data_IF_586590635133
#
_entry.id   IF_586590635133
#
_cell.length_a   1.000
_cell.length_b   1.000
_cell.length_c   1.000
_cell.angle_alpha   90.00
_cell.angle_beta   90.00
_cell.angle_gamma   90.00
#
_symmetry.space_group_name_H-M   'P 1'
#
loop_
_entity.id
_entity.type
_entity.pdbx_description
1 polymer ?
#
# COMPACT_ATOMS: atom_id res chain seq x y z
N UNK A 1 -3.21 0.83 -0.05
CA UNK A 1 -2.13 0.90 1.11
C UNK A 1 -0.91 1.19 0.65
N UNK A 2 0.20 2.02 0.96
CA UNK A 2 1.50 2.35 -0.20
C UNK A 2 2.31 0.90 0.07
N UNK A 3 3.45 0.77 -0.93
CA UNK A 3 4.61 -0.09 -0.71
C UNK A 3 4.82 -0.07 0.61
N UNK A 4 5.32 0.94 1.13
CA UNK A 4 6.44 1.23 2.56
C UNK A 4 5.71 0.67 4.11
N UNK A 5 4.20 -0.22 3.76
CA UNK A 5 2.91 -0.43 4.43
C UNK A 5 3.10 -1.75 4.48
N UNK A 6 3.65 -2.63 3.76
CA UNK A 6 4.01 -4.33 3.76
C UNK A 6 5.23 -4.94 4.55
N UNK A 7 4.76 -4.80 5.66
CA UNK A 7 5.33 -5.86 6.69
C UNK A 7 4.85 -6.77 7.06
N UNK A 8 5.31 -7.98 7.62
CA UNK A 8 5.09 -8.62 8.12
C UNK A 8 3.47 -8.56 9.40
N UNK A 9 4.59 -7.61 10.41
CA UNK A 9 2.87 -7.18 11.41
C UNK A 9 1.77 -6.41 11.27
N UNK A 10 1.62 -6.00 9.83
CA UNK A 10 0.54 -4.90 9.17
C UNK A 10 0.16 -6.27 8.84
N UNK A 11 0.67 -6.97 7.71
CA UNK A 11 -0.22 -7.84 7.24
C UNK A 11 -0.77 -9.03 8.24
N UNK A 12 -0.44 -9.44 9.23
CA UNK A 12 -0.58 -10.08 10.26
C UNK A 12 -1.95 -9.65 11.11
N UNK A 13 -1.85 -8.48 11.39
CA UNK A 13 -2.88 -7.08 12.06
C UNK A 13 -3.72 -6.73 11.34
N UNK A 14 -4.15 -6.55 10.00
CA UNK A 14 -5.37 -6.34 9.15
C UNK A 14 -5.99 -7.84 8.52
N UNK A 15 -5.19 -8.72 8.93
CA UNK A 15 -5.56 -10.42 8.36
C UNK A 15 -6.45 -10.89 10.01
N UNK A 16 -5.89 -10.64 11.13
CA UNK A 16 -6.38 -10.77 12.25
C UNK A 16 -7.64 -10.27 12.37
N UNK A 17 -7.76 -8.50 12.04
CA UNK A 17 -8.92 -7.78 12.05
C UNK A 17 -10.30 -8.20 11.08
N UNK A 18 -10.26 -9.58 10.53
CA UNK A 18 -10.88 -10.22 9.51
C UNK A 18 -11.19 -8.89 8.17
N UNK A 19 -10.03 -8.48 7.51
CA UNK A 19 -9.87 -7.34 7.03
C UNK A 19 -8.97 -7.97 5.62
N UNK A 20 -8.98 -7.93 4.42
CA UNK A 20 -7.95 -8.37 3.51
C UNK A 20 -7.38 -6.92 2.88
N UNK A 21 -6.06 -7.19 3.58
CA UNK A 21 -5.00 -6.07 2.62
C UNK A 21 -4.49 -5.97 1.10
N UNK A 22 -4.96 -4.81 0.54
CA UNK A 22 -4.42 -5.32 -0.98
C UNK A 22 -3.52 -4.14 -1.01
N UNK A 23 -2.07 -4.87 -0.92
CA UNK A 23 -0.80 -4.01 -1.12
C UNK A 23 -0.07 -3.88 -2.32
N UNK A 24 0.58 -3.02 -2.60
CA UNK A 24 0.96 -2.73 -4.05
C UNK A 24 2.53 -4.21 -4.24
N UNK A 25 2.86 -4.10 -5.42
CA UNK A 25 3.90 -5.00 -5.92
C UNK A 25 5.03 -3.90 -5.42
N UNK A 26 6.24 -5.16 -4.25
CA UNK A 26 7.17 -4.50 -4.71
C UNK A 26 8.50 -5.43 -5.05
N UNK A 27 9.07 -4.65 -6.38
CA UNK A 27 10.29 -5.43 -6.96
C UNK A 27 11.35 -5.56 -5.76
N UNK A 28 11.87 -7.14 -6.25
CA UNK A 28 12.90 -8.00 -5.41
C UNK A 28 14.20 -6.75 -6.00
N UNK A 29 15.27 -6.73 -4.75
CA UNK A 29 16.16 -5.59 -4.79
C UNK A 29 17.34 -6.55 -4.74
N UNK A 30 16.80 -8.15 -4.43
CA UNK A 30 18.29 -8.70 -3.89
C UNK A 30 19.06 -9.20 -5.49
N UNK A 31 19.69 -10.04 -5.61
CA UNK A 31 20.71 -10.12 -6.29
C UNK A 31 19.65 -11.32 -7.33
N UNK A 32 19.82 -10.71 -8.76
CA UNK A 32 18.58 -11.88 -9.89
C UNK A 32 19.38 -13.12 -9.93
N UNK A 33 20.70 -13.16 -9.89
CA UNK A 33 21.32 -14.33 -10.32
C UNK A 33 21.25 -15.89 -10.00
N UNK A 34 20.58 -15.38 -8.29
CA UNK A 34 20.39 -15.96 -7.44
C UNK A 34 18.94 -16.71 -7.09
N UNK A 35 18.98 -17.88 -6.40
CA UNK A 35 17.79 -18.40 -6.11
C UNK A 35 16.75 -17.09 -4.98
N UNK A 36 15.45 -16.96 -5.65
CA UNK A 36 14.86 -15.97 -4.93
C UNK A 36 14.11 -16.80 -3.82
N UNK A 37 13.86 -15.54 -2.03
CA UNK A 37 12.40 -16.29 -1.22
C UNK A 37 11.77 -17.34 -1.79
N UNK A 38 11.39 -16.79 -2.29
CA UNK A 38 9.52 -17.68 -2.79
C UNK A 38 10.13 -19.06 -3.84
N UNK A 39 11.33 -19.52 -3.96
CA UNK A 39 11.29 -20.48 -4.70
C UNK A 39 12.18 -21.71 -3.77
N UNK A 40 12.14 -21.31 -1.99
CA UNK A 40 12.34 -21.83 -1.45
C UNK A 40 10.98 -22.84 -0.71
N UNK A 41 10.72 -23.77 -0.07
CA UNK A 41 9.74 -24.21 0.30
C UNK A 41 9.36 -24.51 1.92
N UNK A 42 8.40 -24.16 2.11
CA UNK A 42 8.71 -23.98 4.20
C UNK A 42 7.84 -25.39 4.32
N UNK A 43 8.50 -26.20 5.27
CA UNK A 43 7.49 -27.50 5.30
C UNK A 43 7.20 -26.92 6.84
N UNK A 44 6.54 -27.05 7.71
CA UNK A 44 5.59 -26.28 8.89
C UNK A 44 5.60 -27.52 10.04
N UNK A 45 5.66 -29.00 9.49
CA UNK A 45 5.84 -29.85 10.19
C UNK A 45 7.25 -30.19 10.78
N UNK A 46 8.37 -29.84 10.08
CA UNK A 46 9.90 -29.78 10.67
C UNK A 46 10.02 -28.73 11.05
N UNK A 47 9.46 -27.73 10.75
CA UNK A 47 10.28 -25.98 10.73
C UNK A 47 11.53 -25.86 9.77
N UNK A 48 11.31 -26.23 8.43
CA UNK A 48 12.71 -26.39 7.95
C UNK A 48 12.18 -25.82 6.31
N UNK A 49 13.16 -24.97 5.89
CA UNK A 49 13.22 -24.74 4.89
C UNK A 49 13.62 -25.69 3.74
N UNK A 50 13.25 -26.48 2.57
CA UNK A 50 13.53 -27.22 1.80
C UNK A 50 14.19 -26.13 0.28
N UNK A 51 15.40 -25.91 -0.16
CA UNK A 51 15.74 -25.58 -1.30
C UNK A 51 15.50 -26.53 -2.85
N UNK A 52 15.47 -25.38 -3.64
CA UNK A 52 15.35 -25.91 -5.25
C UNK A 52 15.80 -27.12 -5.81
N UNK A 53 16.76 -27.46 -4.48
CA UNK A 53 17.76 -28.82 -4.84
C UNK A 53 17.06 -29.68 -4.21
N UNK A 54 16.51 -29.33 -3.00
CA UNK A 54 16.21 -30.67 -2.26
C UNK A 54 16.91 -30.55 -0.46
N UNK A 55 17.80 -29.50 -0.52
CA UNK A 55 18.18 -29.36 0.45
C UNK A 55 17.74 -28.94 1.41
N UNK A 56 17.77 -29.51 2.46
CA UNK A 56 17.52 -28.60 4.28
C UNK A 56 17.46 -28.00 4.84
N UNK A 57 17.51 -26.77 5.13
CA UNK A 57 17.46 -25.79 6.32
C UNK A 57 16.88 -25.54 7.50
N UNK A 58 17.71 -26.10 8.37
CA UNK A 58 16.84 -26.37 9.63
C UNK A 58 16.94 -24.76 10.37
N UNK A 59 16.09 -24.50 11.21
CA UNK A 59 15.79 -23.57 12.24
C UNK A 59 17.20 -23.18 13.27
N UNK A 60 17.95 -22.46 13.26
CA UNK A 60 18.98 -22.40 14.61
C UNK A 60 18.77 -21.30 15.00
N UNK A 61 18.41 -19.84 14.43
CA UNK A 61 18.04 -18.75 15.49
C UNK A 61 16.67 -18.18 15.31
N UNK A 62 15.99 -17.47 16.73
CA UNK A 62 15.63 -16.20 16.10
C UNK A 62 15.97 -14.94 17.17
N UNK A 63 16.24 -13.75 16.39
CA UNK A 63 16.42 -12.36 16.58
C UNK A 63 14.87 -11.69 17.52
N UNK A 64 15.60 -10.75 17.84
CA UNK A 64 14.55 -9.72 18.70
C UNK A 64 13.40 -8.95 17.73
N UNK A 65 13.68 -9.34 16.38
CA UNK A 65 12.75 -8.75 15.51
C UNK A 65 11.98 -9.86 14.64
N UNK A 66 12.12 -10.75 15.25
CA UNK A 66 11.38 -11.78 15.08
C UNK A 66 11.68 -12.44 13.72
N UNK A 67 12.98 -12.08 13.29
CA UNK A 67 13.40 -12.85 11.85
C UNK A 67 14.00 -14.46 12.46
N UNK A 68 13.70 -15.41 11.73
CA UNK A 68 13.92 -16.75 12.14
C UNK A 68 15.26 -17.01 11.08
N UNK A 69 16.27 -17.45 11.54
CA UNK A 69 17.68 -18.40 10.41
C UNK A 69 17.73 -19.69 10.43
N UNK A 70 17.59 -19.84 8.99
CA UNK A 70 17.83 -21.06 9.03
C UNK A 70 19.18 -21.36 8.14
N UNK A 71 19.99 -22.68 8.33
CA UNK A 71 20.94 -23.01 7.73
C UNK A 71 20.97 -24.37 7.12
N UNK A 72 21.18 -24.55 6.21
CA UNK A 72 21.80 -25.75 5.40
C UNK A 72 23.15 -26.32 6.09
N UNK A 73 23.10 -27.89 6.11
CA UNK A 73 24.33 -28.97 6.00
C UNK A 73 25.46 -28.58 5.21
N UNK A 74 26.57 -27.99 5.71
CA UNK A 74 27.43 -27.77 4.86
C UNK A 74 27.92 -28.88 4.15
N UNK A 75 28.30 -30.28 4.33
CA UNK A 75 28.09 -31.29 3.77
C UNK A 75 27.89 -31.76 2.47
N UNK A 76 25.90 -31.36 2.54
CA UNK A 76 25.54 -31.18 1.23
C UNK A 76 25.48 -30.19 0.45
N UNK A 77 26.45 -28.98 0.87
CA UNK A 77 26.32 -27.35 -0.17
C UNK A 77 27.72 -27.84 -0.51
N UNK A 78 28.50 -28.30 0.11
CA UNK A 78 30.22 -27.99 -0.46
C UNK A 78 29.65 -28.82 -2.23
N UNK A 79 29.28 -29.79 -1.97
CA UNK A 79 29.47 -30.44 -3.49
C UNK A 79 27.97 -29.48 -4.36
N UNK A 80 27.71 -28.91 -3.98
CA UNK A 80 26.43 -28.45 -4.60
C UNK A 80 26.55 -27.77 -6.11
N UNK A 81 26.30 -28.36 -7.38
CA UNK A 81 26.46 -27.51 -8.56
C UNK A 81 26.09 -26.32 -8.63
N UNK A 82 24.90 -26.25 -7.76
CA UNK A 82 24.32 -24.77 -7.49
C UNK A 82 24.65 -23.59 -6.65
N UNK A 83 25.69 -24.19 -6.37
CA UNK A 83 26.51 -23.26 -4.93
C UNK A 83 26.26 -21.75 -5.54
N UNK A 84 26.68 -21.41 -7.29
CA UNK A 84 26.94 -20.06 -7.07
C UNK A 84 25.32 -19.37 -7.14
N UNK A 85 24.58 -20.38 -7.51
CA UNK A 85 22.79 -19.36 -8.03
C UNK A 85 22.33 -19.90 -6.33
N UNK A 86 22.79 -20.46 -5.18
CA UNK A 86 22.41 -20.74 -3.45
C UNK A 86 22.66 -19.49 -3.41
N UNK A 87 24.01 -18.88 -3.59
CA UNK A 87 25.16 -17.68 -2.65
C UNK A 87 25.28 -18.67 -1.19
N UNK A 88 25.57 -19.37 -1.08
CA UNK A 88 25.98 -20.53 0.18
C UNK A 88 27.51 -19.76 0.33
N UNK A 89 27.69 -19.38 1.74
CA UNK A 89 29.18 -18.89 1.79
C UNK A 89 30.47 -19.80 1.93
N UNK A 90 31.27 -19.34 2.11
CA UNK A 90 32.75 -20.14 2.03
C UNK A 90 32.75 -21.71 3.01
N UNK A 91 32.09 -21.88 3.74
CA UNK A 91 32.24 -22.84 4.14
C UNK A 91 31.28 -23.72 3.66
N UNK A 92 30.44 -23.48 2.41
CA UNK A 92 29.36 -24.37 1.57
C UNK A 92 28.19 -24.02 2.67
N UNK A 93 27.75 -23.90 3.17
CA UNK A 93 26.31 -23.21 4.24
C UNK A 93 25.24 -22.19 3.44
N UNK A 94 24.27 -22.12 3.22
CA UNK A 94 23.52 -21.62 2.96
C UNK A 94 22.23 -21.16 4.07
N UNK A 95 22.99 -19.75 4.56
CA UNK A 95 21.76 -19.26 5.29
C UNK A 95 20.76 -18.85 4.87
N UNK A 96 18.99 -18.93 5.52
CA UNK A 96 18.35 -17.88 5.06
C UNK A 96 17.08 -17.66 5.79
N UNK A 97 17.00 -16.24 5.74
CA UNK A 97 15.93 -15.42 6.68
C UNK A 97 14.71 -15.62 6.27
N UNK A 98 13.60 -15.76 7.48
CA UNK A 98 12.26 -15.55 6.89
C UNK A 98 12.08 -15.03 8.56
N UNK A 99 10.79 -13.87 8.76
CA UNK A 99 9.75 -13.99 9.53
C UNK A 99 8.85 -14.72 10.12
N UNK A 100 9.06 -14.81 11.69
CA UNK A 100 7.97 -16.16 12.30
C UNK A 100 6.72 -14.91 11.45
N UNK A 101 6.40 -14.69 11.04
CA UNK A 101 4.70 -14.12 10.14
C UNK A 101 5.09 -14.12 8.50
N UNK A 102 5.75 -14.85 8.12
CA UNK A 102 6.10 -14.70 6.56
C UNK A 102 4.67 -15.59 6.27
N UNK A 103 3.97 -16.44 6.64
CA UNK A 103 2.98 -16.70 6.05
C UNK A 103 1.76 -16.00 5.83
N UNK A 104 1.63 -14.67 6.69
CA UNK A 104 0.76 -13.96 6.28
C UNK A 104 1.66 -12.94 5.19
N UNK A 105 2.65 -12.67 4.81
CA UNK A 105 3.01 -11.95 3.97
C UNK A 105 2.76 -12.89 2.27
N UNK A 106 2.93 -14.35 3.04
CA UNK A 106 2.61 -14.93 1.32
C UNK A 106 1.56 -14.93 1.21
N UNK A 107 0.43 -15.59 1.55
CA UNK A 107 -0.91 -14.77 1.71
C UNK A 107 -1.77 -13.74 1.27
N UNK A 108 -1.22 -12.29 1.17
CA UNK A 108 -1.09 -11.53 1.19
C UNK A 108 -0.72 -11.19 -0.64
N UNK A 109 0.59 -11.67 -0.91
CA UNK A 109 0.96 -11.68 -1.54
C UNK A 109 0.23 -13.24 -2.99
N UNK A 110 -0.03 -14.04 -2.68
CA UNK A 110 -1.41 -14.67 -3.51
C UNK A 110 -3.32 -14.20 -3.50
N UNK A 111 -2.95 -12.89 -2.15
CA UNK A 111 -4.81 -12.74 -2.90
C UNK A 111 -4.11 -11.11 -3.89
N UNK A 112 -2.51 -10.63 -3.32
CA UNK A 112 -2.59 -9.47 -4.96
C UNK A 112 -2.96 -10.04 -5.83
N UNK A 113 -2.72 -11.12 -6.32
CA UNK A 113 -2.46 -12.18 -8.12
C UNK A 113 -4.01 -12.40 -7.97
N UNK A 114 -4.82 -12.17 -7.21
CA UNK A 114 -5.92 -12.46 -7.60
C UNK A 114 -6.71 -11.06 -8.62
N UNK A 115 -7.61 -11.44 -9.22
CA UNK A 115 -8.31 -10.89 -10.57
C UNK A 115 -9.31 -9.93 -9.62
N UNK A 116 -9.48 -10.27 -8.36
CA UNK A 116 -10.27 -9.19 -7.88
C UNK A 116 -9.75 -8.09 -6.97
N UNK A 117 -8.58 -8.62 -6.83
CA UNK A 117 -7.39 -7.58 -6.56
C UNK A 117 -6.75 -6.92 -7.08
N UNK A 118 -6.40 -7.08 -8.16
CA UNK A 118 -6.12 -5.83 -9.16
C UNK A 118 -7.15 -4.91 -9.54
N UNK A 119 -8.56 -5.60 -9.78
CA UNK A 119 -9.20 -4.50 -10.39
C UNK A 119 -9.19 -3.79 -8.95
N UNK A 120 -9.64 -3.87 -7.87
CA UNK A 120 -9.64 -2.85 -6.52
C UNK A 120 -8.28 -2.03 -6.50
N UNK A 121 -7.06 -2.80 -6.77
CA UNK A 121 -5.82 -1.49 -7.11
C UNK A 121 -5.86 -0.97 -7.70
N UNK A 122 -6.36 -0.97 -8.67
CA UNK A 122 -6.52 -0.05 -10.34
C UNK A 122 -7.57 1.15 -10.18
N UNK A 123 -8.46 0.70 -9.21
CA UNK A 123 -9.03 2.34 -8.55
C UNK A 123 -8.83 2.88 -7.58
N UNK A 124 -7.40 2.69 -7.16
CA UNK A 124 -6.66 3.73 -6.56
C UNK A 124 -6.35 4.94 -7.17
N UNK A 125 -5.97 5.29 -8.25
CA UNK A 125 -5.99 6.43 -9.32
C UNK A 125 -6.57 7.35 -9.38
N UNK A 126 -8.02 6.69 -9.16
CA UNK A 126 -9.28 7.10 -9.20
C UNK A 126 -9.38 7.86 -7.90
N UNK A 127 -9.59 7.15 -6.97
CA UNK A 127 -10.08 7.92 -5.91
C UNK A 127 -8.41 8.38 -4.43
N UNK A 128 -7.61 7.96 -4.19
CA UNK A 128 -6.55 8.38 -3.39
C UNK A 128 -5.88 8.93 -4.14
N UNK A 129 -5.04 8.42 -5.53
CA UNK A 129 -4.21 9.53 -6.02
C UNK A 129 -4.82 10.93 -6.06
N UNK A 130 -6.16 10.80 -7.01
CA UNK A 130 -6.05 12.17 -7.25
C UNK A 130 -6.69 13.03 -6.54
N UNK A 131 -7.30 12.34 -5.37
CA UNK A 131 -7.61 13.61 -3.81
C UNK A 131 -6.02 13.87 -3.31
N UNK A 132 -4.78 13.24 -3.47
CA UNK A 132 -3.35 13.68 -3.29
C UNK A 132 -3.54 14.80 -4.11
N UNK A 133 -3.47 14.57 -5.47
CA UNK A 133 -2.87 15.25 -6.23
C UNK A 133 -3.58 16.73 -6.24
N UNK A 134 -4.99 17.05 -5.91
CA UNK A 134 -5.84 18.07 -5.62
C UNK A 134 -5.36 18.95 -4.55
N UNK A 135 -5.52 18.28 -3.24
CA UNK A 135 -4.15 18.57 -2.14
C UNK A 135 -2.81 19.52 -2.32
N UNK A 136 -2.14 18.89 -3.48
CA UNK A 136 -1.11 19.79 -4.10
C UNK A 136 -1.05 20.47 -4.41
N UNK A 137 -1.83 20.42 -5.82
CA UNK A 137 -2.57 20.84 -6.79
C UNK A 137 -2.91 22.58 -6.00
N UNK A 138 -3.83 22.32 -5.77
CA UNK A 138 -5.38 22.93 -5.73
C UNK A 138 -4.97 23.97 -4.34
N UNK A 139 -4.77 23.15 -3.18
CA UNK A 139 -4.58 23.01 -1.57
C UNK A 139 -3.45 24.03 -1.25
N UNK A 140 -2.40 23.88 -2.28
CA UNK A 140 -0.85 24.60 -1.61
C UNK A 140 -0.12 23.19 -0.66
N UNK A 141 -0.88 21.89 -1.03
CA UNK A 141 -0.03 21.02 0.18
C UNK A 141 1.17 20.39 -0.04
N UNK A 142 2.03 20.96 -1.36
CA UNK A 142 3.39 20.95 -1.92
C UNK A 142 4.21 20.37 -0.47
N UNK A 143 4.22 21.93 -0.34
CA UNK A 143 4.68 22.56 0.90
C UNK A 143 4.11 22.90 2.09
N UNK A 144 5.05 22.90 3.18
CA UNK A 144 4.69 23.60 4.13
C UNK A 144 5.99 24.30 5.21
N UNK A 145 5.19 25.28 5.81
CA UNK A 145 6.16 26.21 6.22
C UNK A 145 5.56 25.95 7.92
N UNK A 146 4.73 25.05 8.15
CA UNK A 146 5.16 24.50 9.70
C UNK A 146 6.27 23.58 9.98
N UNK A 147 6.35 23.85 11.09
CA UNK A 147 7.80 22.79 11.71
C UNK A 147 7.20 21.65 13.27
N UNK A 148 7.52 20.38 12.89
CA UNK A 148 6.95 19.31 14.13
C UNK A 148 5.87 18.86 14.14
N UNK A 149 5.85 17.72 14.15
CA UNK A 149 4.41 17.20 14.10
C UNK A 149 3.21 17.64 14.29
N UNK A 150 3.18 17.87 15.51
CA UNK A 150 1.65 18.63 15.94
C UNK A 150 1.98 19.73 15.01
N UNK A 151 2.38 20.86 14.96
CA UNK A 151 2.10 21.91 14.10
C UNK A 151 1.68 21.53 12.21
N UNK A 152 2.63 20.66 11.90
CA UNK A 152 2.03 19.86 10.36
C UNK A 152 0.93 19.38 10.47
N UNK A 153 0.28 18.33 11.22
CA UNK A 153 -0.69 17.33 11.76
C UNK A 153 -2.06 18.46 11.75
N UNK A 154 -1.69 19.98 12.16
CA UNK A 154 -2.85 20.70 12.42
C UNK A 154 -3.36 21.20 11.41
N UNK A 155 -1.82 21.65 10.49
CA UNK A 155 -2.42 22.36 9.24
C UNK A 155 -2.53 21.27 7.84
N UNK A 156 -2.72 19.88 8.01
CA UNK A 156 -3.19 18.94 7.44
C UNK A 156 -4.38 18.33 6.92
N UNK A 157 -4.61 18.55 8.77
CA UNK A 157 -6.78 18.41 9.06
C UNK A 157 -6.94 19.56 8.53
N UNK A 158 -6.59 21.00 8.88
CA UNK A 158 -7.27 22.23 8.47
C UNK A 158 -7.63 22.52 6.47
N UNK A 159 -6.24 21.58 5.91
CA UNK A 159 -6.61 21.66 4.36
C UNK A 159 -7.52 20.43 4.30
N UNK A 160 -7.52 19.24 4.52
CA UNK A 160 -8.51 18.55 4.52
C UNK A 160 -9.80 18.69 4.80
N UNK A 161 -9.82 18.87 6.10
CA UNK A 161 -11.19 20.33 6.55
C UNK A 161 -11.84 20.74 5.12
N UNK A 162 -10.86 22.03 4.29
CA UNK A 162 -11.28 23.29 3.36
C UNK A 162 -11.60 21.93 1.78
N UNK A 163 -10.74 21.55 2.17
CA UNK A 163 -11.52 20.58 0.88
C UNK A 163 -12.74 19.59 0.77
N UNK A 164 -12.88 19.27 1.95
CA UNK A 164 -14.29 18.62 2.30
C UNK A 164 -15.23 19.33 1.99
N UNK A 165 -15.20 20.85 2.74
CA UNK A 165 -16.22 22.04 2.82
C UNK A 165 -16.62 21.88 1.40
N UNK A 166 -15.62 22.30 0.45
CA UNK A 166 -14.97 22.55 -0.96
C UNK A 166 -16.48 21.67 -1.92
N UNK A 167 -15.75 20.51 -1.59
CA UNK A 167 -16.59 19.04 -1.76
C UNK A 167 -17.78 19.25 -1.30
N UNK A 168 -18.15 19.63 -0.46
CA UNK A 168 -19.56 19.46 0.29
C UNK A 168 -20.92 20.99 -0.71
N UNK A 169 -19.89 22.23 -0.45
CA UNK A 169 -20.44 22.92 -1.49
C UNK A 169 -20.99 23.00 -2.71
N UNK A 170 -19.81 22.23 -3.68
CA UNK A 170 -19.80 21.72 -4.63
C UNK A 170 -21.26 20.64 -4.91
N UNK A 171 -21.23 19.47 -4.09
CA UNK A 171 -22.72 18.64 -4.33
C UNK A 171 -23.76 19.03 -3.70
N UNK A 172 -23.87 20.32 -2.65
CA UNK A 172 -25.17 20.48 -2.59
C UNK A 172 -25.91 21.63 -3.17
N UNK A 173 -24.39 22.48 -4.19
CA UNK A 173 -25.17 23.40 -5.56
C UNK A 173 -25.36 22.49 -6.62
N UNK A 174 -24.84 21.28 -6.61
CA UNK A 174 -25.53 20.47 -7.85
C UNK A 174 -27.14 19.96 -7.45
N UNK A 175 -27.36 19.91 -6.22
CA UNK A 175 -28.60 19.23 -5.88
C UNK A 175 -29.92 20.42 -6.07
N UNK A 176 -30.73 20.28 -6.92
CA UNK A 176 -31.57 21.53 -6.65
C UNK A 176 -32.61 21.60 -5.52
N UNK A 177 -32.55 20.71 -4.69
CA UNK A 177 -33.26 20.82 -3.80
C UNK A 177 -32.55 22.10 -2.74
N UNK A 178 -31.12 21.85 -2.19
CA UNK A 178 -30.29 22.85 -1.73
C UNK A 178 -30.47 23.91 -2.16
N UNK A 179 -30.47 24.40 -2.97
CA UNK A 179 -30.44 25.37 -4.05
C UNK A 179 -31.87 26.55 -3.58
N UNK A 180 -32.65 25.52 -3.73
CA UNK A 180 -34.26 25.83 -3.69
C UNK A 180 -34.30 26.43 -2.09
N UNK A 181 -33.71 25.74 -1.17
CA UNK A 181 -34.06 26.00 0.24
C UNK A 181 -32.82 27.53 0.65
N UNK A 182 -31.71 27.39 0.16
CA UNK A 182 -30.78 28.86 0.04
C UNK A 182 -31.43 30.29 -0.48
N UNK A 183 -31.86 29.85 -1.38
CA UNK A 183 -33.22 30.96 -2.32
C UNK A 183 -34.21 31.26 -1.09
N UNK A 184 -34.55 30.35 -0.57
CA UNK A 184 -36.02 30.77 0.25
C UNK A 184 -35.66 31.15 1.64
N UNK A 185 -34.46 31.41 2.31
CA UNK A 185 -33.67 31.06 3.40
C UNK A 185 -32.75 32.63 3.42
N UNK A 186 -32.17 32.92 2.38
CA UNK A 186 -31.18 33.74 2.44
C UNK A 186 -30.70 34.90 0.84
N UNK A 187 -32.22 35.70 0.73
CA UNK A 187 -32.26 36.63 -0.43
C UNK A 187 -31.44 37.53 -0.52
N UNK A 188 -30.46 37.77 0.36
CA UNK A 188 -29.39 38.88 -0.02
C UNK A 188 -28.16 38.69 -0.93
N UNK A 189 -28.14 36.97 -0.81
CA UNK A 189 -26.78 36.55 -0.93
C UNK A 189 -26.36 36.21 -2.30
N UNK A 190 -27.49 36.18 -3.28
CA UNK A 190 -27.91 35.70 -4.42
C UNK A 190 -27.83 36.79 -5.41
N UNK A 191 -27.40 38.09 -5.33
CA UNK A 191 -27.83 39.09 -6.51
C UNK A 191 -26.78 38.71 -7.85
N UNK A 192 -25.48 38.01 -7.75
CA UNK A 192 -24.43 38.67 -8.35
C UNK A 192 -24.33 37.21 -9.52
N UNK A 193 -24.19 35.66 -9.08
CA UNK A 193 -23.32 34.69 -9.48
C UNK A 193 -24.45 34.03 -10.66
N UNK A 194 -26.12 34.34 -10.26
CA UNK A 194 -26.34 33.03 -10.51
C UNK A 194 -27.43 33.47 -12.19
N UNK A 195 -27.08 34.75 -12.47
CA UNK A 195 -27.78 35.47 -13.34
C UNK A 195 -27.09 35.51 -14.58
N UNK A 196 -25.50 35.32 -14.77
CA UNK A 196 -24.07 34.99 -15.79
C UNK A 196 -24.18 33.34 -15.99
N UNK A 197 -25.33 32.95 -14.87
CA UNK A 197 -24.96 31.03 -15.06
C UNK A 197 -26.06 30.40 -16.15
N UNK A 198 -27.22 31.09 -16.24
CA UNK A 198 -28.18 30.87 -16.54
C UNK A 198 -28.13 31.60 -18.26
N UNK A 199 -27.49 32.87 -18.30
CA UNK A 199 -27.31 33.44 -19.87
C UNK A 199 -26.75 32.13 -20.72
N UNK A 200 -25.37 31.32 -20.15
CA UNK A 200 -24.78 30.72 -20.72
C UNK A 200 -24.84 29.13 -20.69
N UNK A 201 -26.18 28.86 -20.64
CA UNK A 201 -26.70 28.18 -21.39
C UNK A 201 -27.90 27.53 -22.57
N UNK A 202 -27.97 29.38 -23.11
CA UNK A 202 -29.33 29.04 -23.71
C UNK A 202 -28.39 29.40 -25.83
N UNK A 203 -27.30 29.52 -25.60
CA UNK A 203 -26.50 29.61 -27.11
C UNK A 203 -25.88 27.92 -27.29
N UNK A 204 -26.26 26.83 -27.25
CA UNK A 204 -26.08 25.29 -27.65
C UNK A 204 -27.17 25.01 -28.11
N UNK A 205 -27.83 25.31 -29.30
CA UNK A 205 -28.52 25.34 -30.32
C UNK A 205 -29.16 25.61 -31.26
N UNK A 206 -28.58 25.73 -32.19
CA UNK A 206 -28.54 25.53 -33.67
C UNK A 206 -27.51 24.67 -34.78
#
# INVERSE_FOLDING_TARGET
MDAGYKTPWIAKKILDDGKVPILPYTRYNGNQDRYKPWEYTYDPANDTYICPRGGELRHTTTDRDGKRTYRSTPEKCRECPCKAKCGANEKGQKIFTAHIWQEYLDLVEQIRKTERAKKIYAQRKETIERVFADAKEKHAMRYTHHRGLAAVTRWVRLKYAAMNLKKLANWSWNNSFISLILLLFCPRYIKEPLFSFLENKGSLTD
#
